data_IF_375783358368
#
_entry.id   IF_375783358368
#
_cell.length_a   1.000
_cell.length_b   1.000
_cell.length_c   1.000
_cell.angle_alpha   90.00
_cell.angle_beta   90.00
_cell.angle_gamma   90.00
#
_symmetry.space_group_name_H-M   'P 1'
#
loop_
_entity.id
_entity.type
_entity.pdbx_description
1 polymer ?
#
# COMPACT_ATOMS: atom_id res chain seq x y z
N UNK A 1 9.94 3.77 30.75
CA UNK A 1 11.07 4.04 29.79
C UNK A 1 11.57 3.02 29.39
N UNK A 2 11.30 2.80 28.28
CA UNK A 2 11.78 1.94 27.32
C UNK A 2 11.19 3.07 25.87
N UNK A 3 12.19 3.50 24.94
CA UNK A 3 12.28 4.37 24.07
C UNK A 3 11.95 3.40 22.74
N UNK A 4 10.97 3.91 22.37
CA UNK A 4 10.36 3.13 20.90
C UNK A 4 11.35 3.84 20.30
N UNK A 5 12.45 2.74 18.53
CA UNK A 5 13.21 3.27 17.99
C UNK A 5 11.78 3.18 16.69
N UNK A 6 11.24 4.36 16.69
CA UNK A 6 11.04 4.96 15.16
C UNK A 6 11.66 6.19 14.88
N UNK A 7 12.96 6.35 14.70
CA UNK A 7 13.65 7.33 14.29
C UNK A 7 13.47 7.92 12.32
N UNK A 8 11.78 8.32 12.74
CA UNK A 8 11.69 9.51 11.96
C UNK A 8 12.30 10.93 11.68
N UNK A 9 13.91 10.74 11.34
CA UNK A 9 14.61 11.90 11.47
C UNK A 9 13.89 13.04 10.40
N UNK A 10 13.13 14.00 10.62
CA UNK A 10 12.65 15.29 10.12
C UNK A 10 13.73 16.16 9.95
N UNK A 11 14.63 16.02 9.16
CA UNK A 11 15.90 17.23 9.11
C UNK A 11 15.11 18.70 8.19
N UNK A 12 15.44 19.74 8.86
CA UNK A 12 15.13 20.98 8.64
C UNK A 12 15.43 21.07 7.63
N UNK A 13 15.06 21.45 6.24
CA UNK A 13 16.06 22.02 5.27
C UNK A 13 15.13 23.31 4.86
N UNK A 14 16.34 24.05 5.13
CA UNK A 14 16.07 25.82 4.81
C UNK A 14 15.99 26.12 3.19
N UNK A 15 14.88 26.41 2.63
CA UNK A 15 14.67 27.24 1.05
C UNK A 15 15.80 27.74 1.04
N UNK A 16 16.71 27.32 -0.19
CA UNK A 16 16.88 28.80 -1.34
C UNK A 16 16.60 28.45 -2.42
N UNK A 17 15.88 29.37 -2.75
CA UNK A 17 14.96 29.23 -4.24
C UNK A 17 16.27 29.30 -5.36
N UNK A 18 16.56 28.12 -5.83
CA UNK A 18 17.35 28.22 -7.11
C UNK A 18 16.69 27.55 -8.21
N UNK A 19 16.38 28.40 -9.43
CA UNK A 19 15.60 27.90 -10.46
C UNK A 19 15.77 26.79 -11.32
N UNK A 20 15.02 25.92 -11.92
CA UNK A 20 15.47 24.62 -12.36
C UNK A 20 16.54 24.49 -13.41
N UNK A 21 17.16 23.84 -13.10
CA UNK A 21 18.22 23.29 -13.75
C UNK A 21 17.40 22.08 -14.03
N UNK A 22 17.62 21.14 -15.04
CA UNK A 22 16.95 20.10 -16.01
C UNK A 22 18.02 19.35 -15.34
N UNK A 23 17.26 18.85 -14.52
CA UNK A 23 17.69 17.38 -14.01
C UNK A 23 18.05 16.50 -14.68
N UNK A 24 19.32 16.27 -15.16
CA UNK A 24 19.04 14.81 -16.19
C UNK A 24 18.66 13.34 -15.04
N UNK A 25 17.85 12.68 -15.73
CA UNK A 25 17.07 11.61 -14.91
C UNK A 25 18.36 10.61 -14.80
N UNK A 26 19.41 10.68 -13.88
CA UNK A 26 20.03 9.34 -13.62
C UNK A 26 19.33 8.25 -13.40
N UNK A 27 19.13 7.36 -13.76
CA UNK A 27 18.41 6.14 -14.07
C UNK A 27 19.45 5.50 -12.94
N UNK A 28 18.87 5.57 -11.34
CA UNK A 28 19.84 4.40 -10.35
C UNK A 28 19.72 2.74 -10.84
N UNK A 29 20.67 2.37 -12.12
CA UNK A 29 20.72 0.97 -12.72
C UNK A 29 21.41 0.38 -11.71
N UNK A 30 21.41 -0.35 -10.68
CA UNK A 30 21.81 -1.30 -9.71
C UNK A 30 22.60 -1.95 -10.70
N UNK A 31 23.54 -2.44 -11.17
CA UNK A 31 23.98 -3.61 -11.95
C UNK A 31 23.31 -4.59 -11.98
N UNK A 32 22.86 -4.96 -12.59
CA UNK A 32 22.24 -6.83 -12.72
C UNK A 32 22.93 -7.45 -12.18
N UNK A 33 22.38 -7.87 -10.74
CA UNK A 33 22.95 -9.60 -9.99
C UNK A 33 21.94 -10.31 -10.71
N UNK A 34 22.07 -11.77 -11.03
CA UNK A 34 21.57 -12.51 -11.80
C UNK A 34 20.17 -12.82 -11.05
N UNK A 35 19.02 -12.42 -11.27
CA UNK A 35 17.80 -12.29 -10.92
C UNK A 35 17.63 -14.12 -10.55
N UNK A 36 17.50 -14.01 -8.95
CA UNK A 36 17.39 -15.14 -7.73
C UNK A 36 16.32 -15.89 -7.81
N UNK A 37 15.55 -15.58 -7.85
CA UNK A 37 14.14 -15.81 -7.69
C UNK A 37 12.88 -15.43 -8.67
N UNK A 38 12.72 -15.03 -9.68
CA UNK A 38 11.76 -14.52 -10.03
C UNK A 38 11.96 -14.42 -11.56
N UNK A 39 12.71 -15.11 -12.03
CA UNK A 39 12.76 -15.08 -13.42
C UNK A 39 11.60 -15.66 -14.71
N UNK A 40 10.40 -16.60 -14.03
CA UNK A 40 9.59 -17.36 -14.65
C UNK A 40 8.51 -16.05 -14.58
N UNK A 41 8.54 -15.28 -13.35
CA UNK A 41 7.16 -14.30 -13.59
C UNK A 41 7.33 -13.16 -14.33
N UNK A 42 8.72 -12.46 -14.56
CA UNK A 42 9.09 -11.73 -15.56
C UNK A 42 9.32 -12.23 -16.68
N UNK A 43 9.42 -13.61 -17.30
CA UNK A 43 8.80 -13.88 -18.70
C UNK A 43 8.02 -14.03 -19.11
N UNK A 44 6.74 -14.23 -17.66
CA UNK A 44 5.28 -14.19 -17.58
C UNK A 44 5.08 -12.59 -18.44
N UNK A 45 5.42 -11.74 -17.20
CA UNK A 45 4.99 -10.37 -17.79
C UNK A 45 5.69 -9.60 -18.93
N UNK A 46 6.90 -10.05 -19.30
CA UNK A 46 7.28 -9.27 -20.28
C UNK A 46 6.30 -9.72 -21.72
N UNK A 47 6.09 -11.33 -21.32
CA UNK A 47 5.11 -12.00 -22.85
C UNK A 47 4.12 -10.80 -22.80
N UNK A 48 3.01 -10.73 -21.76
CA UNK A 48 1.86 -10.34 -21.87
C UNK A 48 2.01 -8.68 -22.33
N UNK A 49 3.49 -8.25 -21.45
CA UNK A 49 3.41 -6.65 -22.42
C UNK A 49 3.87 -6.51 -24.00
N UNK A 50 4.49 -7.46 -24.13
CA UNK A 50 4.52 -7.71 -25.88
C UNK A 50 2.99 -7.57 -26.43
N UNK A 51 2.12 -8.71 -26.04
CA UNK A 51 1.16 -8.93 -26.78
C UNK A 51 0.01 -7.95 -26.30
N UNK A 52 0.29 -6.44 -25.47
CA UNK A 52 -0.97 -5.92 -24.99
C UNK A 52 -0.76 -4.73 -26.11
N UNK A 53 -2.08 -4.52 -26.79
CA UNK A 53 -1.76 -3.23 -27.48
C UNK A 53 -2.23 -2.03 -26.26
N UNK A 54 -2.63 -2.33 -25.07
CA UNK A 54 -3.22 -1.48 -24.20
C UNK A 54 -2.09 -0.71 -23.43
N UNK A 55 -2.08 0.99 -23.74
CA UNK A 55 -0.96 1.63 -23.59
C UNK A 55 -1.05 1.80 -21.21
N UNK A 56 -1.85 1.80 -20.90
CA UNK A 56 -2.32 1.56 -19.54
C UNK A 56 -2.01 0.41 -18.99
N UNK A 57 -2.47 -0.61 -19.45
CA UNK A 57 -2.27 -1.87 -19.03
C UNK A 57 -0.68 -2.53 -19.50
N UNK A 58 0.16 -1.56 -20.46
CA UNK A 58 1.51 -1.71 -20.11
C UNK A 58 2.58 -1.03 -19.62
N UNK A 59 1.80 0.20 -18.89
CA UNK A 59 2.33 0.71 -17.76
C UNK A 59 2.18 -0.15 -16.37
N UNK A 60 1.09 -0.73 -16.19
CA UNK A 60 1.07 -1.25 -14.98
C UNK A 60 2.22 -2.40 -15.30
N UNK A 61 2.13 -3.19 -16.46
CA UNK A 61 3.41 -4.49 -16.48
C UNK A 61 4.91 -4.06 -15.99
N UNK A 62 4.89 -3.01 -16.65
CA UNK A 62 6.27 -2.45 -16.45
C UNK A 62 6.77 -1.75 -15.07
N UNK A 63 5.61 -0.96 -14.52
CA UNK A 63 5.72 -1.13 -13.18
C UNK A 63 5.50 -2.50 -12.09
N UNK A 64 4.70 -3.44 -12.59
CA UNK A 64 4.90 -4.99 -11.72
C UNK A 64 6.37 -5.30 -12.20
N UNK A 65 6.99 -5.14 -13.30
CA UNK A 65 8.21 -5.77 -13.64
C UNK A 65 9.48 -5.21 -12.63
N UNK A 66 9.28 -4.05 -12.79
CA UNK A 66 10.09 -3.15 -11.81
C UNK A 66 10.01 -3.79 -10.17
N UNK A 67 8.64 -3.28 -9.64
CA UNK A 67 8.47 -4.83 -8.16
C UNK A 67 9.11 -5.69 -8.03
N UNK A 68 8.85 -6.63 -9.09
CA UNK A 68 9.85 -7.92 -8.87
C UNK A 68 11.32 -8.23 -8.96
N UNK A 69 11.67 -7.20 -10.04
CA UNK A 69 13.41 -7.14 -9.84
C UNK A 69 13.81 -6.04 -8.39
N UNK A 70 12.93 -4.98 -8.17
CA UNK A 70 13.34 -4.20 -6.67
C UNK A 70 13.12 -5.45 -5.57
N UNK A 71 12.01 -6.30 -5.57
CA UNK A 71 11.66 -7.24 -4.29
C UNK A 71 12.38 -8.62 -4.71
N UNK A 72 13.31 -8.76 -5.41
CA UNK A 72 14.20 -9.91 -5.89
C UNK A 72 15.38 -9.63 -5.24
N UNK A 73 15.52 -8.56 -4.63
CA UNK A 73 17.43 -8.33 -3.52
C UNK A 73 16.32 -8.73 -2.34
N UNK A 74 17.33 -9.14 -1.73
CA UNK A 74 17.18 -9.96 -0.17
C UNK A 74 17.00 -8.72 1.06
N UNK A 75 17.54 -8.09 0.74
CA UNK A 75 18.09 -6.47 1.82
C UNK A 75 16.25 -6.09 1.13
N UNK A 76 15.57 -5.47 0.31
CA UNK A 76 14.60 -4.86 -0.15
C UNK A 76 13.69 -5.61 0.52
N UNK A 77 13.48 -7.25 -0.08
CA UNK A 77 12.82 -8.19 0.01
C UNK A 77 12.41 -8.19 1.82
N UNK A 78 13.33 -8.26 2.48
CA UNK A 78 12.92 -8.54 3.96
C UNK A 78 12.91 -7.32 4.78
N UNK A 79 12.91 -5.98 4.05
CA UNK A 79 12.42 -4.66 4.43
C UNK A 79 10.75 -4.81 3.95
N UNK A 80 10.70 -4.94 3.06
CA UNK A 80 9.65 -4.53 1.99
C UNK A 80 8.43 -5.58 1.70
N UNK A 81 8.63 -7.13 2.33
CA UNK A 81 7.75 -8.09 2.59
C UNK A 81 6.03 -7.87 1.98
N UNK A 82 6.00 -8.04 3.77
CA UNK A 82 4.57 -7.32 3.71
C UNK A 82 3.97 -6.02 3.19
N UNK A 83 4.34 -4.86 2.63
CA UNK A 83 3.93 -4.12 1.45
C UNK A 83 3.74 -4.80 0.27
N UNK A 84 4.86 -5.41 -0.36
CA UNK A 84 4.80 -6.03 -1.56
C UNK A 84 3.95 -7.16 -1.67
N UNK A 85 3.60 -8.30 -0.65
CA UNK A 85 2.92 -9.05 -0.87
C UNK A 85 1.26 -8.21 -0.79
N UNK A 86 1.04 -7.33 0.30
CA UNK A 86 0.06 -6.58 0.28
C UNK A 86 -0.34 -6.14 -1.29
N UNK A 87 0.46 -5.58 -2.07
CA UNK A 87 0.69 -4.78 -3.10
C UNK A 87 0.11 -5.67 -4.47
N UNK A 88 0.37 -7.00 -4.22
CA UNK A 88 0.09 -8.08 -5.64
C UNK A 88 -1.30 -8.73 -4.87
N UNK A 89 -1.70 -8.86 -3.63
CA UNK A 89 -3.00 -8.99 -3.55
C UNK A 89 -4.02 -7.71 -3.77
N UNK A 90 -3.72 -6.75 -3.81
CA UNK A 90 -4.76 -5.72 -4.54
C UNK A 90 -4.75 -5.79 -5.92
N UNK A 91 -3.90 -6.24 -6.69
CA UNK A 91 -3.81 -5.92 -7.83
C UNK A 91 -4.42 -7.31 -8.11
N UNK A 92 -4.44 -8.45 -7.11
CA UNK A 92 -5.79 -9.25 -7.67
C UNK A 92 -6.98 -9.05 -7.59
N UNK A 93 -7.18 -8.29 -6.69
CA UNK A 93 -8.59 -7.57 -6.55
C UNK A 93 -8.83 -6.52 -7.22
N UNK A 94 -8.17 -5.66 -7.80
CA UNK A 94 -8.54 -4.58 -8.65
C UNK A 94 -8.33 -4.98 -9.48
N UNK A 95 -7.78 -5.70 -10.57
CA UNK A 95 -7.71 -6.36 -12.07
C UNK A 95 -8.94 -7.61 -12.58
N UNK A 96 -9.31 -6.85 -13.81
CA UNK A 96 -10.07 -7.63 -14.50
C UNK A 96 -9.64 -8.64 -15.62
N UNK A 97 -8.37 -8.07 -15.53
CA UNK A 97 -7.26 -9.13 -16.63
C UNK A 97 -6.66 -10.50 -16.02
N UNK A 98 -7.38 -12.08 -16.68
CA UNK A 98 -6.79 -13.21 -16.00
C UNK A 98 -5.62 -13.44 -16.00
N UNK A 99 -5.11 -12.68 -17.35
CA UNK A 99 -3.22 -13.35 -17.15
C UNK A 99 -2.85 -12.83 -16.26
N UNK A 100 -2.61 -11.54 -15.69
CA UNK A 100 -2.46 -10.43 -14.57
C UNK A 100 -2.74 -11.72 -13.17
N UNK A 101 -3.40 -11.39 -13.19
CA UNK A 101 -4.40 -12.55 -12.36
C UNK A 101 -3.55 -13.90 -11.23
N UNK A 102 -3.40 -14.39 -12.40
CA UNK A 102 -2.85 -15.78 -12.66
C UNK A 102 -1.09 -15.41 -12.08
N UNK A 103 -0.54 -14.19 -12.80
CA UNK A 103 0.86 -14.31 -12.71
C UNK A 103 0.68 -13.65 -11.45
N UNK A 104 0.52 -12.80 -11.01
CA UNK A 104 0.54 -12.00 -9.27
C UNK A 104 0.22 -12.89 -8.71
N UNK A 105 -1.29 -14.13 -8.68
CA UNK A 105 -1.06 -14.91 -7.56
C UNK A 105 0.38 -15.81 -7.63
N UNK A 106 0.69 -16.35 -8.72
CA UNK A 106 2.06 -17.25 -8.23
C UNK A 106 2.76 -16.13 -7.74
N UNK A 107 3.26 -15.21 -7.83
CA UNK A 107 4.22 -14.31 -7.50
C UNK A 107 3.69 -14.38 -5.85
N UNK A 108 2.54 -14.19 -5.25
CA UNK A 108 2.45 -14.32 -4.03
C UNK A 108 2.63 -15.66 -3.27
N UNK A 109 2.06 -16.32 -3.82
CA UNK A 109 2.64 -17.81 -3.37
C UNK A 109 4.22 -17.98 -3.49
N UNK A 110 4.71 -18.07 -4.18
CA UNK A 110 5.78 -17.86 -4.17
C UNK A 110 6.66 -17.63 -3.13
N UNK A 111 6.43 -16.03 -3.42
CA UNK A 111 6.83 -15.21 -2.19
C UNK A 111 6.72 -15.56 -0.40
N UNK A 112 5.53 -15.58 -0.68
CA UNK A 112 5.43 -16.54 0.86
C UNK A 112 6.37 -17.95 1.52
N UNK A 113 6.40 -18.47 0.13
CA UNK A 113 7.75 -19.81 0.04
C UNK A 113 9.24 -19.35 0.64
N UNK A 114 9.19 -18.07 -0.11
CA UNK A 114 10.83 -17.42 0.07
C UNK A 114 10.75 -16.55 1.34
N UNK A 115 9.73 -16.18 2.15
CA UNK A 115 9.73 -15.50 3.58
C UNK A 115 9.82 -16.69 4.67
N UNK A 116 8.61 -17.47 4.57
CA UNK A 116 8.66 -18.38 5.50
C UNK A 116 9.73 -18.95 6.25
N UNK A 117 11.19 -19.62 6.00
CA UNK A 117 12.35 -19.55 6.50
C UNK A 117 12.83 -18.72 6.96
N UNK A 118 12.58 -17.41 6.44
CA UNK A 118 12.78 -16.23 7.05
C UNK A 118 11.62 -15.67 8.29
N UNK A 119 10.71 -15.91 8.30
CA UNK A 119 10.17 -14.90 8.85
C UNK A 119 10.63 -14.65 10.83
N UNK A 120 11.42 -15.57 11.11
CA UNK A 120 11.92 -15.23 12.84
C UNK A 120 12.56 -13.85 12.53
N UNK A 121 13.07 -13.22 11.22
CA UNK A 121 13.70 -11.99 10.98
C UNK A 121 12.64 -11.18 10.37
N UNK A 122 11.99 -11.35 9.32
CA UNK A 122 10.91 -10.47 9.00
C UNK A 122 9.70 -9.97 10.31
N UNK A 123 9.32 -10.84 11.49
CA UNK A 123 8.37 -10.43 12.59
C UNK A 123 9.29 -10.30 13.88
N UNK A 124 9.25 -9.52 14.24
CA UNK A 124 9.85 -9.43 16.05
C UNK A 124 8.98 -10.03 16.56
N UNK A 125 9.57 -10.51 17.95
CA UNK A 125 8.83 -11.44 18.96
C UNK A 125 7.92 -10.65 19.70
N UNK A 126 7.15 -9.36 19.28
CA UNK A 126 6.40 -8.65 20.09
C UNK A 126 5.50 -8.36 19.70
N UNK A 127 4.49 -7.25 20.20
CA UNK A 127 2.67 -7.28 19.78
C UNK A 127 2.98 -6.60 18.56
N UNK A 128 3.55 -5.61 18.08
CA UNK A 128 3.89 -5.43 16.25
C UNK A 128 3.95 -5.87 15.49
N UNK A 129 5.18 -7.52 15.58
CA UNK A 129 5.50 -8.18 15.03
C UNK A 129 4.39 -9.23 14.69
N UNK A 130 3.15 -9.20 16.51
CA UNK A 130 2.46 -10.24 15.90
C UNK A 130 1.28 -9.54 14.86
N UNK A 131 1.16 -8.40 14.80
CA UNK A 131 0.47 -7.45 14.24
C UNK A 131 0.62 -7.58 13.13
N UNK A 132 1.61 -7.57 12.29
CA UNK A 132 2.15 -7.51 11.04
C UNK A 132 2.02 -9.25 10.43
N UNK A 133 2.12 -10.00 11.25
CA UNK A 133 2.29 -11.40 10.89
C UNK A 133 0.21 -12.15 10.74
N UNK A 134 -0.10 -11.21 11.39
CA UNK A 134 -1.66 -11.39 11.27
C UNK A 134 -2.64 -10.31 10.55
N UNK A 135 -1.74 -9.39 9.71
CA UNK A 135 -2.63 -8.96 8.66
C UNK A 135 -2.22 -9.39 7.23
N UNK A 136 -0.82 -10.13 7.53
CA UNK A 136 -0.58 -11.12 6.08
C UNK A 136 -1.76 -12.33 6.33
N UNK A 137 -2.08 -12.84 7.28
CA UNK A 137 -3.19 -13.90 7.12
C UNK A 137 -3.87 -14.27 5.75
N UNK A 138 -4.78 -12.80 6.00
CA UNK A 138 -5.80 -12.86 5.02
C UNK A 138 -5.51 -13.27 3.53
N UNK A 139 -4.37 -12.75 3.40
CA UNK A 139 -3.47 -12.53 1.99
C UNK A 139 -3.04 -13.88 1.65
N UNK A 140 -2.58 -14.72 3.04
CA UNK A 140 -1.60 -16.20 2.89
C UNK A 140 -3.21 -17.13 2.66
N UNK A 141 -4.51 -16.89 2.75
CA UNK A 141 -5.76 -17.31 3.09
C UNK A 141 -6.58 -17.64 1.89
N UNK A 142 -6.04 -16.42 1.30
CA UNK A 142 -6.84 -15.91 -0.16
C UNK A 142 -6.46 -16.89 -1.29
N UNK A 143 -5.13 -16.71 -1.26
CA UNK A 143 -3.99 -17.54 -1.91
C UNK A 143 -3.80 -18.89 -1.47
N UNK A 144 -4.55 -19.40 -0.94
CA UNK A 144 -3.95 -20.97 -1.07
C UNK A 144 -2.32 -21.32 -0.10
N UNK A 145 -2.13 -20.42 0.23
CA UNK A 145 -0.30 -20.67 0.98
C UNK A 145 -1.11 -21.56 2.34
N UNK A 146 0.26 -22.64 2.04
CA UNK A 146 -0.24 -23.76 3.36
C UNK A 146 0.34 -23.42 4.39
N UNK A 147 -0.92 -23.26 5.15
CA UNK A 147 -1.15 -22.48 6.86
C UNK A 147 -0.21 -23.44 7.72
N UNK A 148 -0.09 -24.60 7.31
CA UNK A 148 0.40 -25.38 8.63
C UNK A 148 1.92 -24.92 9.10
N UNK A 149 2.95 -24.34 7.92
CA UNK A 149 3.70 -23.16 8.57
C UNK A 149 3.71 -22.24 9.24
N UNK A 150 2.76 -21.65 9.10
CA UNK A 150 2.60 -20.34 9.66
C UNK A 150 2.05 -20.56 10.68
N UNK A 151 1.26 -21.83 11.00
CA UNK A 151 0.72 -21.90 12.15
C UNK A 151 1.68 -22.36 13.47
N UNK A 152 2.52 -22.96 12.80
CA UNK A 152 4.06 -23.69 13.63
C UNK A 152 4.63 -22.28 13.62
N UNK A 153 4.84 -21.34 13.18
CA UNK A 153 5.88 -19.91 13.12
C UNK A 153 5.42 -19.60 14.30
N UNK A 154 3.73 -19.30 13.88
CA UNK A 154 2.91 -18.26 15.29
C UNK A 154 2.64 -18.99 16.75
N UNK A 155 2.91 -19.85 16.90
CA UNK A 155 2.78 -20.65 17.84
C UNK A 155 4.01 -20.86 18.72
N UNK A 156 5.18 -20.76 17.65
CA UNK A 156 6.35 -20.59 18.65
C UNK A 156 7.25 -19.35 18.72
N UNK A 157 6.39 -18.54 18.29
CA UNK A 157 7.06 -17.02 17.96
C UNK A 157 6.13 -16.19 19.04
N UNK A 158 5.07 -16.07 18.98
CA UNK A 158 3.94 -15.35 19.53
C UNK A 158 3.56 -15.94 20.78
N UNK A 159 3.60 -17.34 21.16
CA UNK A 159 2.95 -18.31 22.38
C UNK A 159 2.93 -17.22 23.43
N UNK A 160 3.89 -16.44 24.18
CA UNK A 160 3.46 -15.50 25.44
C UNK A 160 3.07 -13.78 25.20
N UNK A 161 2.79 -13.80 23.62
CA UNK A 161 1.97 -12.46 23.11
C UNK A 161 0.72 -12.71 23.14
N UNK A 162 0.07 -11.53 23.72
CA UNK A 162 -1.42 -11.40 23.92
C UNK A 162 -1.81 -10.45 22.75
N UNK A 163 -2.88 -10.75 21.89
CA UNK A 163 -3.25 -9.83 21.09
C UNK A 163 -3.67 -8.56 21.10
N UNK A 164 -2.54 -7.48 20.75
CA UNK A 164 -3.41 -6.19 21.53
C UNK A 164 -4.89 -5.94 20.76
N UNK A 165 -5.08 -5.05 21.78
CA UNK A 165 -6.60 -4.60 21.75
C UNK A 165 -6.26 -3.13 21.48
N UNK A 166 -6.34 -2.62 20.10
CA UNK A 166 -6.31 -1.34 19.42
C UNK A 166 -7.00 -0.08 19.20
N UNK A 167 -8.29 -0.35 20.19
CA UNK A 167 -9.08 0.75 19.92
C UNK A 167 -8.96 1.81 20.56
N UNK A 168 -8.38 1.42 22.10
CA UNK A 168 -8.13 2.63 22.59
C UNK A 168 -7.15 3.34 22.59
N UNK A 169 -5.91 2.84 21.73
CA UNK A 169 -5.08 3.43 21.24
C UNK A 169 -5.46 4.18 19.70
N UNK A 170 -6.44 3.94 18.98
CA UNK A 170 -7.36 4.45 18.18
C UNK A 170 -8.44 5.72 18.78
N UNK A 171 -8.69 5.97 19.67
CA UNK A 171 -9.19 7.02 20.47
C UNK A 171 -8.11 7.91 20.76
N UNK A 172 -6.88 7.36 21.51
CA UNK A 172 -5.86 8.18 22.06
C UNK A 172 -5.18 8.98 20.39
N UNK A 173 -5.19 8.52 19.69
CA UNK A 173 -4.72 8.69 18.37
C UNK A 173 -5.64 9.93 17.61
N UNK A 174 -6.71 9.68 17.91
CA UNK A 174 -7.86 10.46 17.46
C UNK A 174 -8.19 11.57 17.89
N UNK A 175 -7.77 11.81 19.52
CA UNK A 175 -7.75 12.77 20.51
C UNK A 175 -6.83 13.74 20.29
N UNK A 176 -5.25 12.91 20.15
CA UNK A 176 -4.26 13.82 19.60
C UNK A 176 -3.72 14.60 18.30
N UNK A 177 -5.27 13.76 17.61
CA UNK A 177 -4.74 14.03 15.68
C UNK A 177 -3.51 13.64 15.43
N UNK A 178 -3.15 12.54 15.70
CA UNK A 178 -1.57 11.79 15.18
C UNK A 178 -2.44 11.10 13.97
N UNK A 179 -2.50 11.82 12.85
CA UNK A 179 -3.18 10.64 11.69
C UNK A 179 -2.18 9.46 10.70
N UNK A 180 -0.74 10.25 11.34
CA UNK A 180 0.03 8.86 11.09
C UNK A 180 -0.65 7.30 11.82
N UNK A 181 -0.44 7.44 12.35
CA UNK A 181 -0.86 6.45 13.61
C UNK A 181 -1.98 6.36 13.58
N UNK A 182 -3.01 7.07 13.38
CA UNK A 182 -4.39 6.69 12.80
C UNK A 182 -4.47 6.01 11.36
N UNK A 183 -3.57 6.42 10.70
CA UNK A 183 -3.59 5.23 9.45
C UNK A 183 -2.98 4.22 9.62
N UNK A 184 -1.71 3.99 10.29
CA UNK A 184 -1.61 2.61 10.56
C UNK A 184 -2.41 1.46 11.23
N UNK A 185 -3.30 1.86 12.19
CA UNK A 185 -4.30 1.23 13.28
C UNK A 185 -5.68 1.07 12.06
N UNK A 186 -5.89 1.94 11.40
CA UNK A 186 -7.16 1.69 9.99
C UNK A 186 -6.85 0.81 9.65
N UNK A 187 -5.08 0.39 8.83
CA UNK A 187 -5.18 -0.50 7.66
C UNK A 187 -5.18 -1.70 8.83
N UNK A 188 -4.34 -1.91 10.17
CA UNK A 188 -4.57 -3.10 10.98
C UNK A 188 -5.88 -3.37 11.00
N UNK A 189 -6.68 -2.87 11.34
CA UNK A 189 -8.14 -3.07 11.24
C UNK A 189 -9.18 -3.69 10.73
N UNK A 190 -8.39 -3.22 9.25
CA UNK A 190 -9.22 -3.65 7.90
C UNK A 190 -9.13 -4.87 7.76
N UNK A 191 -7.52 -5.57 7.72
CA UNK A 191 -6.73 -6.58 7.33
C UNK A 191 -7.45 -7.60 8.45
N UNK A 192 -7.46 -7.32 9.66
CA UNK A 192 -7.89 -8.00 10.96
C UNK A 192 -9.38 -8.46 10.15
N UNK A 193 -10.40 -7.34 10.37
CA UNK A 193 -11.58 -7.92 10.07
C UNK A 193 -11.61 -9.15 8.63
N UNK A 194 -10.79 -8.76 7.52
CA UNK A 194 -10.63 -9.19 6.16
C UNK A 194 -10.34 -10.93 6.83
N UNK A 195 -9.77 -11.11 8.14
CA UNK A 195 -9.18 -12.42 8.39
C UNK A 195 -10.37 -12.88 8.97
N UNK A 196 -10.98 -12.54 10.07
CA UNK A 196 -12.07 -12.59 10.63
C UNK A 196 -13.52 -13.37 9.46
N UNK A 197 -13.58 -12.39 8.58
CA UNK A 197 -14.78 -13.01 8.22
C UNK A 197 -14.49 -13.88 6.44
N UNK A 198 -12.80 -14.57 6.41
CA UNK A 198 -12.65 -15.45 5.82
C UNK A 198 -12.35 -16.49 6.52
N UNK A 199 -12.87 -16.67 8.08
CA UNK A 199 -12.69 -17.45 8.86
C UNK A 199 -11.32 -18.01 9.76
N UNK A 200 -10.25 -16.94 9.34
CA UNK A 200 -9.12 -17.25 9.62
C UNK A 200 -8.64 -17.63 11.30
N UNK A 201 -9.67 -17.12 12.25
CA UNK A 201 -9.64 -17.70 13.50
C UNK A 201 -9.65 -18.93 14.36
N UNK A 202 -10.33 -19.83 12.91
CA UNK A 202 -10.03 -21.14 13.40
C UNK A 202 -8.57 -21.56 13.44
N UNK A 203 -7.91 -21.37 12.76
CA UNK A 203 -6.22 -21.58 12.92
C UNK A 203 -5.47 -20.80 13.62
N UNK A 204 -5.70 -19.43 14.11
CA UNK A 204 -4.76 -18.64 15.08
C UNK A 204 -5.30 -17.57 15.60
N UNK A 205 -4.96 -17.62 16.70
CA UNK A 205 -5.74 -16.65 17.55
C UNK A 205 -5.75 -15.09 17.01
N UNK A 206 -6.77 -14.25 16.70
CA UNK A 206 -6.52 -12.81 16.33
C UNK A 206 -6.46 -11.61 17.47
N UNK A 207 -6.18 -10.66 16.97
CA UNK A 207 -6.42 -9.27 17.95
C UNK A 207 -8.14 -9.14 17.86
N UNK A 208 -8.56 -8.01 18.55
CA UNK A 208 -9.98 -8.41 18.66
C UNK A 208 -10.56 -7.85 17.79
N UNK A 209 -11.40 -7.75 17.00
CA UNK A 209 -11.92 -7.01 15.45
C UNK A 209 -12.64 -6.09 15.95
N UNK A 210 -12.10 -4.88 16.10
CA UNK A 210 -12.70 -3.03 16.13
C UNK A 210 -13.03 -2.83 15.03
N UNK A 211 -13.07 -3.43 13.83
CA UNK A 211 -12.81 -2.37 12.46
C UNK A 211 -14.03 -1.37 12.36
N UNK A 212 -15.59 -2.29 12.38
CA UNK A 212 -16.61 -1.70 12.63
C UNK A 212 -16.72 -0.44 13.65
N UNK A 213 -16.34 -0.40 14.90
CA UNK A 213 -16.46 0.48 16.11
C UNK A 213 -15.26 1.62 15.37
N UNK A 214 -14.19 1.18 15.00
CA UNK A 214 -12.99 2.36 14.48
C UNK A 214 -13.60 2.73 13.12
N UNK A 215 -13.96 2.23 12.17
CA UNK A 215 -14.65 2.82 10.75
C UNK A 215 -15.72 3.87 11.50
N UNK A 216 -16.67 3.57 12.06
CA UNK A 216 -17.72 4.41 12.91
C UNK A 216 -17.44 5.32 13.13
N UNK A 217 -16.41 5.72 14.12
CA UNK A 217 -15.36 6.31 14.98
C UNK A 217 -14.64 7.82 13.77
N UNK A 218 -14.25 6.85 12.89
CA UNK A 218 -13.42 8.20 12.09
C UNK A 218 -14.48 8.75 11.47
N UNK A 219 -15.75 8.69 11.40
CA UNK A 219 -16.89 9.69 10.73
C UNK A 219 -16.76 11.45 11.95
N UNK A 220 -15.76 11.03 12.67
CA UNK A 220 -15.77 12.30 13.41
C UNK A 220 -14.60 12.81 13.91
N UNK A 221 -13.61 12.67 13.23
CA UNK A 221 -12.10 12.76 13.07
C UNK A 221 -12.45 13.99 12.19
N UNK A 222 -11.89 15.33 12.67
CA UNK A 222 -11.96 16.90 11.34
C UNK A 222 -10.64 16.68 10.86
N UNK A 223 -10.74 17.17 9.62
CA UNK A 223 -9.40 17.65 9.44
C UNK A 223 -8.93 19.27 8.52
N UNK A 224 -8.29 19.28 9.76
CA UNK A 224 -7.66 20.84 10.39
C UNK A 224 -6.60 21.13 9.52
N UNK A 225 -5.58 20.56 9.12
CA UNK A 225 -4.45 20.71 8.90
C UNK A 225 -4.59 21.64 7.18
N UNK A 226 -3.99 22.78 6.78
CA UNK A 226 -3.95 23.15 5.18
C UNK A 226 -2.49 23.15 4.78
N UNK A 227 -2.73 23.32 3.44
CA UNK A 227 -1.22 23.20 2.99
C UNK A 227 -0.31 23.99 3.27
N UNK A 228 0.47 23.46 3.57
CA UNK A 228 1.74 23.86 4.16
C UNK A 228 2.01 23.70 5.46
N UNK A 229 1.08 23.27 6.65
CA UNK A 229 1.35 22.58 7.99
C UNK A 229 1.42 20.96 7.42
N UNK A 230 2.51 20.78 9.02
CA UNK A 230 3.59 19.92 9.00
C UNK A 230 3.00 18.41 8.87
N UNK A 231 1.65 18.67 9.21
CA UNK A 231 0.95 17.16 9.41
C UNK A 231 -0.12 16.88 8.16
N UNK A 232 -0.37 18.07 6.94
CA UNK A 232 -1.22 18.38 5.72
C UNK A 232 -1.19 17.27 5.40
N UNK A 233 0.13 16.31 4.92
CA UNK A 233 0.39 14.99 4.12
C UNK A 233 -0.39 13.83 5.00
N UNK A 234 0.26 13.98 6.04
CA UNK A 234 -0.49 12.80 7.32
C UNK A 234 -1.65 12.54 7.38
N UNK A 235 -2.53 13.71 7.31
CA UNK A 235 -4.34 14.19 7.22
C UNK A 235 -4.65 13.54 6.06
N UNK A 236 -4.07 13.68 4.68
CA UNK A 236 -4.62 12.95 3.42
C UNK A 236 -4.05 11.78 3.05
N UNK A 237 -3.10 11.09 3.89
CA UNK A 237 -2.96 9.89 3.52
C UNK A 237 -3.82 8.72 4.84
N UNK A 238 -4.37 9.93 5.81
CA UNK A 238 -5.57 9.41 6.75
C UNK A 238 -6.66 9.05 5.82
N UNK A 239 -6.65 10.59 4.94
CA UNK A 239 -8.23 10.42 4.56
C UNK A 239 -8.29 9.66 3.41
N UNK A 240 -7.18 9.13 2.45
CA UNK A 240 -7.25 8.27 1.45
C UNK A 240 -6.93 6.31 2.46
N UNK A 241 -6.76 6.18 3.08
CA UNK A 241 -6.84 5.04 3.83
C UNK A 241 -7.73 5.17 4.55
N UNK A 242 -8.90 5.88 4.95
CA UNK A 242 -9.76 5.37 5.99
C UNK A 242 -11.57 5.03 4.72
N UNK A 243 -11.02 5.14 2.97
CA UNK A 243 -11.73 5.36 1.78
C UNK A 243 -11.21 3.40 1.77
N UNK A 244 -10.25 3.32 1.50
CA UNK A 244 -8.74 1.83 1.05
C UNK A 244 -9.46 0.90 2.23
N UNK A 245 -9.34 1.26 3.50
CA UNK A 245 -9.76 0.49 4.51
C UNK A 245 -11.48 0.14 4.52
N UNK A 246 -12.43 1.05 3.98
CA UNK A 246 -14.26 0.97 3.73
C UNK A 246 -14.09 0.00 2.76
N UNK A 247 -13.32 0.44 1.73
CA UNK A 247 -13.68 -1.05 0.78
C UNK A 247 -12.25 -2.58 0.57
N UNK A 248 -12.06 -2.39 1.64
CA UNK A 248 -10.87 -3.48 2.02
C UNK A 248 -10.44 -3.55 1.22
N UNK A 249 -9.08 -2.42 0.52
CA UNK A 249 -8.15 -2.53 -0.41
C UNK A 249 -8.48 -3.02 -1.87
N UNK A 250 -10.10 -3.16 -1.92
CA UNK A 250 -10.74 -3.48 -3.53
C UNK A 250 -11.49 -4.49 -3.69
N UNK A 251 -11.61 -5.21 -2.05
CA UNK A 251 -12.66 -6.27 -1.78
C UNK A 251 -14.03 -6.04 -2.53
N UNK A 252 -14.15 -4.83 -1.72
CA UNK A 252 -15.66 -4.59 -1.66
C UNK A 252 -15.66 -3.53 -2.68
N UNK A 253 -17.51 -3.16 -3.36
CA UNK A 253 -17.40 -1.80 -3.37
C UNK A 253 -18.36 -0.71 -2.25
N UNK A 254 -18.00 0.14 -2.16
CA UNK A 254 -17.54 1.39 -1.28
C UNK A 254 -19.49 1.29 -1.55
N UNK A 255 -19.80 1.99 -0.38
CA UNK A 255 -21.27 1.82 0.05
C UNK A 255 -21.29 3.48 0.66
N UNK A 256 -22.08 4.38 0.17
CA UNK A 256 -22.40 5.50 1.09
C UNK A 256 -22.67 5.31 2.44
N UNK A 257 -22.26 6.20 3.28
CA UNK A 257 -21.61 5.98 4.77
C UNK A 257 -21.93 7.53 5.32
N UNK A 258 -21.91 8.00 6.45
CA UNK A 258 -21.38 9.29 6.83
C UNK A 258 -19.81 9.36 6.92
N UNK A 259 -19.17 8.48 7.09
CA UNK A 259 -17.72 8.36 7.14
C UNK A 259 -17.60 8.66 5.37
N UNK A 260 -17.53 7.60 4.74
CA UNK A 260 -17.65 7.57 3.19
C UNK A 260 -17.52 9.12 2.70
N UNK A 261 -18.58 9.68 2.96
CA UNK A 261 -19.31 11.09 2.03
C UNK A 261 -18.31 12.09 2.88
N UNK A 262 -18.23 11.72 4.28
CA UNK A 262 -17.24 13.08 4.70
C UNK A 262 -15.66 13.16 4.23
N UNK A 263 -15.31 12.12 4.11
CA UNK A 263 -14.08 11.97 3.70
C UNK A 263 -13.83 11.98 2.25
N UNK A 264 -15.00 11.57 1.23
CA UNK A 264 -14.91 11.61 -0.06
C UNK A 264 -14.84 13.87 0.01
N UNK A 265 -16.29 14.45 0.86
CA UNK A 265 -15.97 15.63 0.54
C UNK A 265 -14.55 16.70 0.66
N UNK A 266 -14.12 15.89 1.71
CA UNK A 266 -12.72 16.49 2.09
C UNK A 266 -11.83 16.37 0.84
N UNK A 267 -11.62 15.00 0.67
CA UNK A 267 -10.50 14.74 -1.05
C UNK A 267 -11.13 15.47 -2.15
N UNK A 268 -12.59 15.30 -2.47
CA UNK A 268 -12.39 16.23 -3.37
C UNK A 268 -12.40 17.82 -3.52
N UNK A 269 -12.49 18.13 -2.19
CA UNK A 269 -11.86 19.49 -1.47
C UNK A 269 -10.31 20.01 -2.08
N UNK A 270 -9.72 18.94 -2.09
CA UNK A 270 -7.98 19.20 -1.98
C UNK A 270 -7.90 18.62 -3.11
N UNK A 271 -8.25 18.02 -4.24
CA UNK A 271 -7.84 17.39 -5.35
C UNK A 271 -6.78 18.54 -5.93
N UNK A 272 -7.14 19.67 -5.88
CA UNK A 272 -6.21 20.35 -7.18
C UNK A 272 -5.08 20.94 -6.18
N UNK A 273 -5.20 21.15 -5.11
CA UNK A 273 -3.95 21.33 -4.20
C UNK A 273 -2.89 20.16 -4.02
N UNK A 274 -3.35 18.76 -4.10
CA UNK A 274 -2.73 17.71 -4.10
C UNK A 274 -1.95 17.58 -5.18
N UNK A 275 -2.69 18.08 -6.45
CA UNK A 275 -2.47 17.63 -7.70
C UNK A 275 -1.19 18.66 -8.41
N UNK A 276 -1.42 20.16 -7.63
CA UNK A 276 -0.37 20.95 -8.40
C UNK A 276 0.29 21.61 -7.48
N UNK A 277 0.40 21.11 -6.05
CA UNK A 277 0.89 21.84 -5.22
C UNK A 277 1.68 21.17 -4.50
N UNK A 278 1.41 19.80 -3.60
CA UNK A 278 2.08 19.04 -3.09
C UNK A 278 3.00 18.00 -4.63
N UNK A 279 3.00 17.49 -5.42
CA UNK A 279 3.47 17.80 -6.62
C UNK A 279 3.54 15.59 -5.94
N UNK A 280 3.28 15.27 -4.96
CA UNK A 280 3.46 13.92 -4.61
C UNK A 280 2.86 12.97 -5.43
N UNK A 281 3.31 11.98 -6.14
CA UNK A 281 2.57 10.85 -7.15
C UNK A 281 1.89 10.17 -6.55
N UNK A 282 2.52 9.67 -5.26
CA UNK A 282 2.05 8.74 -4.76
C UNK A 282 0.78 8.78 -4.05
N UNK A 283 0.75 10.12 -3.30
CA UNK A 283 -0.80 10.80 -2.91
C UNK A 283 -1.76 10.85 -3.56
N UNK A 284 -1.28 11.66 -4.95
CA UNK A 284 -1.78 11.87 -6.34
C UNK A 284 -2.99 10.24 -6.53
N UNK A 285 -2.09 9.41 -6.56
CA UNK A 285 -2.38 8.09 -6.84
C UNK A 285 -3.91 7.75 -6.05
N UNK A 286 -3.00 7.60 -5.05
CA UNK A 286 -4.31 7.54 -3.59
C UNK A 286 -5.67 8.41 -4.28
N UNK A 287 -5.49 9.23 -4.23
CA UNK A 287 -6.67 10.26 -4.13
C UNK A 287 -7.29 9.72 -5.63
N UNK A 288 -7.04 9.87 -6.53
CA UNK A 288 -7.50 9.46 -7.78
C UNK A 288 -7.98 7.80 -7.30
N UNK A 289 -7.72 6.87 -7.10
CA UNK A 289 -7.89 5.78 -6.63
C UNK A 289 -8.95 5.91 -6.17
N UNK A 290 -9.28 6.81 -5.03
CA UNK A 290 -10.40 6.83 -3.86
C UNK A 290 -11.69 7.67 -4.54
N UNK A 291 -11.34 8.69 -5.41
CA UNK A 291 -12.80 9.73 -5.47
C UNK A 291 -13.22 8.76 -7.05
N UNK A 292 -12.37 7.81 -7.59
CA UNK A 292 -13.30 7.01 -8.82
C UNK A 292 -14.17 6.25 -8.40
N UNK A 293 -14.26 5.69 -6.32
CA UNK A 293 -14.89 4.81 -6.21
C UNK A 293 -16.31 5.73 -6.44
N UNK A 294 -16.49 7.03 -6.09
CA UNK A 294 -17.41 7.69 -6.32
C UNK A 294 -18.17 8.40 -7.38
N UNK A 295 -17.18 8.01 -8.28
CA UNK A 295 -17.36 8.98 -9.36
C UNK A 295 -18.32 8.28 -10.23
N UNK A 296 -19.86 9.05 -10.71
CA UNK A 296 -20.18 8.74 -11.76
C UNK A 296 -19.50 8.99 -13.10
N UNK A 297 -19.54 7.92 -14.05
CA UNK A 297 -19.14 8.03 -15.06
C UNK A 297 -19.03 9.38 -15.69
N UNK A 298 -17.69 9.89 -16.29
CA UNK A 298 -17.31 10.84 -16.95
C UNK A 298 -16.95 12.12 -16.26
N UNK A 299 -16.62 12.24 -15.54
CA UNK A 299 -15.56 13.27 -14.55
C UNK A 299 -13.85 13.14 -15.50
N UNK A 300 -13.96 14.26 -16.19
CA UNK A 300 -12.65 14.67 -16.31
C UNK A 300 -11.06 14.83 -15.83
N UNK A 301 -11.25 15.13 -14.67
CA UNK A 301 -10.24 15.68 -13.84
C UNK A 301 -8.99 14.03 -13.61
N UNK A 302 -10.40 12.78 -13.12
CA UNK A 302 -9.73 11.58 -13.35
C UNK A 302 -9.22 10.98 -14.26
N UNK A 303 -9.49 11.06 -15.19
CA UNK A 303 -8.82 10.25 -17.20
C UNK A 303 -8.07 11.56 -17.08
N UNK A 304 -7.59 13.07 -17.02
CA UNK A 304 -6.52 13.83 -17.00
C UNK A 304 -5.47 13.17 -15.38
N UNK A 305 -5.85 13.31 -14.41
CA UNK A 305 -5.04 12.73 -13.62
C UNK A 305 -4.30 11.97 -13.87
N UNK A 306 -5.15 10.27 -14.21
CA UNK A 306 -4.45 8.99 -14.58
C UNK A 306 -3.49 9.13 -16.25
N UNK A 307 -3.19 10.33 -17.03
CA UNK A 307 -3.10 10.36 -18.06
C UNK A 307 -1.36 11.33 -17.17
N UNK A 308 -1.50 12.09 -16.47
CA UNK A 308 -0.36 12.62 -16.10
C UNK A 308 0.55 11.60 -14.61
N UNK A 309 -0.15 10.72 -14.35
CA UNK A 309 0.74 9.62 -13.83
C UNK A 309 1.01 8.80 -15.18
N UNK A 310 0.15 8.21 -16.35
CA UNK A 310 0.86 7.84 -17.22
C UNK A 310 2.32 8.23 -17.97
N UNK A 311 2.15 9.31 -17.54
CA UNK A 311 3.14 10.36 -18.34
C UNK A 311 4.41 10.41 -17.10
N UNK A 312 4.28 10.50 -16.10
CA UNK A 312 5.25 10.21 -14.80
C UNK A 312 6.31 9.49 -14.67
N UNK A 313 5.55 8.13 -15.39
CA UNK A 313 5.62 6.90 -15.41
C UNK A 313 7.82 6.32 -15.71
N UNK A 314 8.68 6.32 -14.90
CA UNK A 314 9.97 6.63 -15.40
C UNK A 314 10.55 5.23 -16.25
N UNK A 315 11.77 5.54 -17.02
CA UNK A 315 12.07 4.52 -18.10
C UNK A 315 12.25 2.96 -17.59
N UNK A 316 12.79 3.17 -16.82
CA UNK A 316 12.60 1.45 -16.29
C UNK A 316 11.17 1.02 -15.20
N UNK A 317 10.69 1.50 -15.39
CA UNK A 317 9.49 1.30 -15.19
C UNK A 317 8.79 1.86 -13.75
N UNK A 318 9.47 2.29 -13.26
CA UNK A 318 8.78 2.59 -11.64
C UNK A 318 7.94 3.94 -11.42
N UNK A 319 7.71 4.79 -10.39
CA UNK A 319 7.66 5.62 -10.29
C UNK A 319 8.07 6.70 -9.14
N UNK A 320 7.72 7.62 -8.87
CA UNK A 320 9.07 8.59 -7.65
C UNK A 320 9.92 9.08 -8.20
N UNK A 321 10.52 10.22 -7.44
CA UNK A 321 11.64 10.68 -7.88
C UNK A 321 13.07 10.27 -6.70
N UNK A 322 14.07 10.52 -7.42
CA UNK A 322 15.49 9.83 -6.49
C UNK A 322 15.54 10.92 -5.01
N UNK A 323 14.70 11.68 -5.54
CA UNK A 323 14.63 12.90 -4.05
C UNK A 323 13.86 12.46 -3.25
N UNK A 324 12.37 11.96 -3.52
CA UNK A 324 11.71 11.43 -2.84
C UNK A 324 12.76 9.77 -1.81
N UNK A 325 13.50 9.14 -2.16
CA UNK A 325 14.02 8.06 -2.00
C UNK A 325 15.13 8.42 -0.51
N UNK A 326 14.85 8.98 0.88
CA UNK A 326 15.73 8.63 1.57
C UNK A 326 16.44 7.65 2.25
N UNK A 327 16.43 6.51 1.34
CA UNK A 327 17.87 5.43 1.79
C UNK A 327 16.38 4.44 2.42
N UNK A 328 15.02 4.84 2.29
CA UNK A 328 14.45 3.85 2.58
C UNK A 328 13.97 2.75 1.26
N UNK A 329 14.10 1.35 1.69
CA UNK A 329 13.30 0.16 0.32
C UNK A 329 11.47 0.60 0.28
N UNK A 330 10.88 1.17 1.69
CA UNK A 330 9.14 1.22 1.10
C UNK A 330 8.96 2.49 0.65
N UNK A 331 10.10 4.02 0.63
CA UNK A 331 9.47 4.86 -0.10
C UNK A 331 9.83 4.80 -1.96
N UNK A 332 10.45 4.04 -2.00
CA UNK A 332 10.94 3.70 -3.28
C UNK A 332 9.92 2.57 -3.93
N UNK A 333 9.26 1.66 -3.19
CA UNK A 333 8.30 0.73 -3.29
C UNK A 333 7.00 1.24 -3.87
N UNK A 334 6.13 2.55 -2.75
CA UNK A 334 5.15 2.74 -3.08
C UNK A 334 4.18 3.83 -3.64
N UNK A 335 5.36 4.67 -3.83
CA UNK A 335 4.76 5.20 -5.26
C UNK A 335 4.56 4.56 -6.83
N UNK A 336 5.33 3.01 -7.12
CA UNK A 336 5.44 2.41 -7.88
C UNK A 336 3.80 1.90 -7.76
N UNK A 337 3.89 1.37 -6.37
CA UNK A 337 2.69 0.10 -6.32
C UNK A 337 1.24 0.74 -6.08
N UNK A 338 0.84 2.27 -5.82
CA UNK A 338 0.02 2.85 -5.84
C UNK A 338 -0.66 3.26 -7.11
N UNK A 339 0.60 3.94 -8.54
CA UNK A 339 0.19 3.92 -9.81
C UNK A 339 -0.10 3.07 -10.42
N UNK A 340 0.59 1.45 -10.44
CA UNK A 340 0.27 0.50 -10.91
C UNK A 340 -1.15 0.26 -10.13
N UNK A 341 -1.91 0.03 -8.50
CA UNK A 341 -2.95 -0.17 -8.05
C UNK A 341 -4.20 0.95 -9.08
N UNK A 342 -4.16 1.81 -9.09
CA UNK A 342 -4.52 3.10 -9.83
C UNK A 342 -4.76 2.72 -11.19
N UNK A 343 -3.64 2.29 -11.69
CA UNK A 343 -4.04 2.02 -13.23
C UNK A 343 -4.55 1.08 -13.58
N UNK A 344 -4.51 -0.27 -12.82
CA UNK A 344 -4.89 -1.78 -13.28
C UNK A 344 -6.92 -1.65 -12.98
N UNK A 345 -6.81 -0.66 -11.90
CA UNK A 345 -8.94 -0.54 -12.05
C UNK A 345 -9.30 0.08 -13.44
N UNK A 346 -9.08 0.69 -14.05
CA UNK A 346 -9.71 1.36 -15.05
C UNK A 346 -9.91 0.45 -16.44
N UNK A 347 -9.27 -0.53 -16.08
CA UNK A 347 -9.75 -2.01 -17.10
C UNK A 347 -10.76 -2.83 -17.08
N UNK A 348 -11.10 -2.29 -16.67
CA UNK A 348 -13.53 -2.07 -16.32
C UNK A 348 -13.98 -1.77 -17.83
N UNK A 349 -13.88 -2.86 -18.72
CA UNK A 349 -15.20 -2.80 -19.72
C UNK A 349 -16.19 -3.39 -19.64
#
# INVERSE_FOLDING_TARGET
MFAARFVFLFGILTFLIIAPSRAESRSIVTPASPLRYNQAALMAIEKETVHSGDKRYRAVLRGLRWCVVFSDNDSNFNFTFTNYVTMLNELTLNSSRPGLKRIVQALIVKEFRRAIPRFDTLFAADEEGYTDFATMLPIAYRHKVPLKPLKIFAARRFEKITPPDRLNEFRLAAKDLNYDLLTNLIVEAAFIDMAYKMGVTKDFQLPPNNYRTIMDECAGIPFLHKYNDDAYNDQNYYATHVLLALNHYGEKTLTASATSDHVFQYLAGQYNTVRNQVGDIDLLCEYLYCLRQFVIAGVSFIAEGERHIMSSQNSDGSWGTADDFNGDPYDQLHPTWTAITLLVQGTHK
#
